data_IF_734614783735
#
_entry.id   IF_734614783735
#
_cell.length_a   1.000
_cell.length_b   1.000
_cell.length_c   1.000
_cell.angle_alpha   90.00
_cell.angle_beta   90.00
_cell.angle_gamma   90.00
#
_symmetry.space_group_name_H-M   'P 1'
#
loop_
_entity.id
_entity.type
_entity.pdbx_description
1 polymer ?
#
# COMPACT_ATOMS: atom_id res chain seq x y z
N UNK A 1 -2.08 10.78 43.13
CA UNK A 1 -2.01 9.23 42.37
C UNK A 1 -2.74 9.65 40.80
N UNK A 2 -1.61 10.00 40.32
CA UNK A 2 -1.95 10.24 38.76
C UNK A 2 -2.05 8.38 37.96
N UNK A 3 -3.36 8.68 37.43
CA UNK A 3 -3.26 7.04 36.59
C UNK A 3 -3.27 7.57 35.05
N UNK A 4 -1.56 7.00 34.77
CA UNK A 4 -1.48 7.26 33.33
C UNK A 4 -2.11 6.22 32.37
N UNK A 5 -3.15 6.97 31.90
CA UNK A 5 -3.99 6.06 30.53
C UNK A 5 -2.80 5.58 29.56
N UNK A 6 -2.94 4.71 29.80
CA UNK A 6 -1.63 3.96 28.78
C UNK A 6 -2.32 4.06 27.26
N UNK A 7 -2.77 5.27 26.55
CA UNK A 7 -3.32 5.06 25.13
C UNK A 7 -2.65 4.14 24.07
N UNK A 8 -3.42 3.09 23.86
CA UNK A 8 -2.39 1.79 23.08
C UNK A 8 -2.55 2.60 21.94
N UNK A 9 -1.04 2.64 21.05
CA UNK A 9 -1.11 2.57 19.63
C UNK A 9 -2.28 1.69 18.77
N UNK A 10 -3.87 2.45 18.46
CA UNK A 10 -4.46 1.52 17.13
C UNK A 10 -3.69 0.35 16.39
N UNK A 11 -2.36 0.98 16.23
CA UNK A 11 -1.65 -0.62 15.39
C UNK A 11 -1.23 -1.57 16.07
N UNK A 12 -1.32 -1.35 17.38
CA UNK A 12 -0.98 -3.32 18.20
C UNK A 12 -1.73 -3.98 18.32
N UNK A 13 -2.99 -4.06 17.10
CA UNK A 13 -3.49 -5.11 16.95
C UNK A 13 -3.37 -5.71 15.61
N UNK A 14 -2.43 -4.73 14.26
CA UNK A 14 -2.45 -5.04 13.22
C UNK A 14 -1.76 -6.63 13.28
N UNK A 15 -2.17 -7.29 12.33
CA UNK A 15 -1.58 -8.80 11.90
C UNK A 15 -0.73 -8.72 11.04
N UNK A 16 0.62 -8.36 11.27
CA UNK A 16 1.68 -8.13 10.12
C UNK A 16 2.11 -9.69 9.39
N UNK A 17 1.44 -9.85 8.36
CA UNK A 17 1.89 -11.52 7.58
C UNK A 17 3.12 -11.12 7.13
N UNK A 18 4.10 -12.44 6.74
CA UNK A 18 4.93 -12.26 6.50
C UNK A 18 4.75 -12.49 4.72
N UNK A 19 5.65 -11.45 3.94
CA UNK A 19 5.79 -11.40 2.46
C UNK A 19 5.73 -12.53 2.36
N UNK A 20 4.85 -13.21 1.07
CA UNK A 20 4.52 -14.23 -0.14
C UNK A 20 6.01 -14.36 -0.41
N UNK A 21 6.99 -15.58 -0.54
CA UNK A 21 8.18 -15.52 -0.93
C UNK A 21 7.79 -16.20 -2.04
N UNK A 22 8.19 -15.04 -3.07
CA UNK A 22 8.04 -15.35 -4.67
C UNK A 22 9.33 -17.03 -4.94
N UNK A 23 8.48 -17.88 -4.66
CA UNK A 23 9.36 -19.21 -4.71
C UNK A 23 9.24 -19.40 -6.33
N UNK A 24 9.86 -19.01 -7.01
CA UNK A 24 10.41 -19.71 -8.44
C UNK A 24 10.38 -21.30 -7.88
N UNK A 25 9.99 -22.70 -8.15
CA UNK A 25 9.57 -23.66 -8.71
C UNK A 25 10.47 -24.13 -9.46
N UNK A 26 11.43 -23.76 -9.36
CA UNK A 26 12.92 -24.26 -10.43
C UNK A 26 12.62 -25.75 -10.07
N UNK A 27 12.37 -26.74 -10.33
CA UNK A 27 12.38 -28.31 -9.97
C UNK A 27 13.81 -28.50 -10.53
N UNK A 28 14.82 -28.93 -9.89
CA UNK A 28 16.06 -28.92 -9.97
C UNK A 28 17.09 -29.14 -9.08
N UNK A 29 16.91 -30.82 -9.04
CA UNK A 29 18.57 -31.59 -8.28
C UNK A 29 19.30 -30.80 -6.97
N UNK A 30 19.09 -31.73 -5.95
CA UNK A 30 19.96 -31.40 -4.71
C UNK A 30 21.39 -31.41 -4.96
N UNK A 31 21.97 -30.88 -3.90
CA UNK A 31 23.23 -30.20 -3.58
C UNK A 31 23.52 -29.26 -2.69
N UNK A 32 23.61 -29.99 -1.48
CA UNK A 32 23.79 -29.86 0.13
C UNK A 32 25.14 -28.77 -0.35
N UNK A 33 24.80 -27.43 -0.20
CA UNK A 33 25.61 -26.74 0.11
C UNK A 33 25.72 -25.90 1.62
N UNK A 34 26.40 -25.68 2.81
CA UNK A 34 26.18 -24.99 3.68
C UNK A 34 26.39 -23.53 3.63
N UNK A 35 25.13 -22.77 3.11
CA UNK A 35 26.23 -21.49 3.22
C UNK A 35 24.76 -20.81 4.57
N UNK A 36 25.86 -20.23 5.39
CA UNK A 36 25.24 -19.31 6.40
C UNK A 36 24.98 -17.83 5.70
N UNK A 37 23.28 -18.37 6.16
CA UNK A 37 22.65 -17.26 5.89
C UNK A 37 22.31 -16.30 7.05
N UNK A 38 22.83 -15.08 6.98
CA UNK A 38 22.25 -14.00 7.73
C UNK A 38 21.13 -13.52 7.61
N UNK A 39 20.73 -14.17 8.82
CA UNK A 39 19.23 -14.06 8.96
C UNK A 39 19.13 -12.51 9.26
N UNK A 40 19.19 -11.68 8.48
CA UNK A 40 18.21 -10.46 8.89
C UNK A 40 16.64 -10.53 8.74
N UNK A 41 15.93 -10.34 8.97
CA UNK A 41 14.52 -10.25 9.26
C UNK A 41 14.05 -9.86 7.67
N UNK A 42 13.97 -10.41 7.03
CA UNK A 42 14.13 -9.64 5.26
C UNK A 42 12.44 -9.36 5.07
N UNK A 43 11.50 -9.53 6.04
CA UNK A 43 9.84 -9.30 5.89
C UNK A 43 9.15 -9.13 6.92
N UNK A 44 9.62 -7.88 7.32
CA UNK A 44 8.80 -7.22 8.79
C UNK A 44 9.08 -5.62 7.96
N UNK A 45 8.37 -5.07 7.51
CA UNK A 45 7.42 -3.78 7.07
C UNK A 45 7.13 -2.73 7.78
N UNK A 46 7.70 -2.15 8.41
CA UNK A 46 7.12 -1.11 9.43
C UNK A 46 6.47 -0.08 9.28
N UNK A 47 5.46 0.60 10.46
CA UNK A 47 4.81 1.35 10.00
C UNK A 47 5.39 2.76 9.47
N UNK A 48 6.67 2.71 10.03
CA UNK A 48 7.32 3.82 8.94
C UNK A 48 7.50 3.70 7.68
N UNK A 49 7.46 2.85 7.03
CA UNK A 49 7.86 1.81 6.27
C UNK A 49 6.21 2.35 4.77
N UNK A 50 5.73 1.91 5.58
CA UNK A 50 3.92 1.75 4.74
C UNK A 50 3.43 3.02 5.08
N UNK A 51 4.10 4.34 6.21
CA UNK A 51 3.82 5.90 5.81
C UNK A 51 4.63 6.21 4.83
N UNK A 52 5.58 5.62 4.81
CA UNK A 52 6.74 6.64 3.39
C UNK A 52 5.67 6.13 2.22
N UNK A 53 5.29 4.96 1.76
CA UNK A 53 4.43 4.42 0.83
C UNK A 53 3.57 5.32 0.68
N UNK A 54 2.72 5.66 1.55
CA UNK A 54 0.92 6.37 1.81
C UNK A 54 1.70 8.10 1.09
N UNK A 55 2.83 8.52 2.24
CA UNK A 55 2.98 9.66 1.96
C UNK A 55 3.77 10.24 0.49
N UNK A 56 4.78 8.97 0.29
CA UNK A 56 4.84 9.26 -1.69
C UNK A 56 4.31 9.63 -2.39
N UNK A 57 4.49 9.53 -3.77
CA UNK A 57 3.54 10.17 -5.08
C UNK A 57 3.32 8.62 -5.55
N UNK A 58 2.99 7.76 -4.90
CA UNK A 58 2.67 6.31 -5.10
C UNK A 58 1.23 5.85 -5.25
N UNK A 59 0.77 5.50 -6.54
CA UNK A 59 -0.70 5.28 -6.55
C UNK A 59 -0.75 4.05 -5.79
N UNK A 60 -2.26 4.04 -4.88
CA UNK A 60 -2.91 3.04 -4.58
C UNK A 60 -3.65 2.23 -5.31
N UNK A 61 -3.91 1.20 -5.30
CA UNK A 61 -4.82 0.15 -6.08
C UNK A 61 -5.83 0.03 -4.98
N UNK A 62 -7.14 0.43 -5.28
CA UNK A 62 -8.10 0.21 -3.61
C UNK A 62 -9.58 -0.49 -4.45
N UNK A 63 -9.31 -1.87 -3.83
CA UNK A 63 -10.44 -2.56 -4.07
C UNK A 63 -11.48 -2.64 -2.73
N UNK A 64 -13.07 -2.70 -3.95
CA UNK A 64 -14.51 -3.03 -2.96
C UNK A 64 -14.73 -3.51 -3.27
N UNK A 65 -16.14 -4.05 -2.64
CA UNK A 65 -17.04 -5.17 -3.02
C UNK A 65 -18.05 -4.61 -3.71
N UNK A 66 -19.03 -4.78 -4.87
CA UNK A 66 -20.15 -4.12 -5.40
C UNK A 66 -20.94 -5.15 -5.22
N UNK A 67 -22.52 -4.71 -5.24
CA UNK A 67 -23.58 -4.98 -4.27
C UNK A 67 -23.69 -7.31 -4.61
N UNK A 68 -23.46 -7.27 -5.55
CA UNK A 68 -22.88 -9.07 -6.04
C UNK A 68 -22.23 -9.89 -5.90
N UNK A 69 -21.03 -9.11 -4.99
CA UNK A 69 -20.34 -9.41 -4.28
C UNK A 69 -18.82 -9.53 -5.01
N UNK A 70 -18.63 -9.03 -5.97
CA UNK A 70 -17.45 -9.05 -6.95
C UNK A 70 -17.06 -8.07 -6.66
N UNK A 71 -15.43 -7.98 -6.70
CA UNK A 71 -14.00 -6.97 -6.49
C UNK A 71 -14.31 -5.69 -7.32
N UNK A 72 -14.20 -4.19 -6.92
CA UNK A 72 -13.84 -3.50 -8.32
C UNK A 72 -12.65 -2.72 -7.71
N UNK A 73 -11.62 -2.70 -8.34
CA UNK A 73 -10.66 -2.57 -8.29
C UNK A 73 -10.56 -0.99 -9.06
N UNK A 74 -9.67 0.59 -8.41
CA UNK A 74 -9.12 1.42 -9.02
C UNK A 74 -8.05 1.88 -8.53
N UNK A 75 -6.86 2.21 -9.57
CA UNK A 75 -5.86 3.57 -8.91
C UNK A 75 -6.66 4.79 -8.48
N UNK A 76 -5.89 5.29 -7.31
CA UNK A 76 -6.15 6.02 -6.71
C UNK A 76 -5.00 6.91 -6.12
N UNK A 77 -4.58 8.31 -5.48
CA UNK A 77 -4.32 8.69 -4.89
C UNK A 77 -4.75 8.83 -3.37
N UNK A 78 -3.60 8.42 -2.55
CA UNK A 78 -3.88 8.36 -1.04
C UNK A 78 -3.21 9.04 -0.55
N UNK A 79 -3.08 9.05 0.82
CA UNK A 79 -2.72 9.20 1.86
C UNK A 79 -2.69 8.86 3.33
N UNK A 80 -1.71 9.26 4.66
CA UNK A 80 -1.78 8.62 5.34
C UNK A 80 -1.86 9.77 6.44
N UNK A 81 -3.12 9.64 7.51
CA UNK A 81 -3.10 10.46 9.08
C UNK A 81 -2.22 10.11 9.44
N UNK A 82 -1.85 10.73 10.72
CA UNK A 82 -1.37 10.76 11.99
C UNK A 82 -1.64 9.48 12.90
N UNK A 83 -2.92 8.86 12.71
CA UNK A 83 -3.72 7.59 13.27
C UNK A 83 -2.94 6.52 12.77
N UNK A 84 -2.24 6.79 11.82
CA UNK A 84 -1.93 5.61 10.73
C UNK A 84 -3.26 5.40 9.92
N UNK A 85 -4.86 5.87 9.83
CA UNK A 85 -5.52 5.23 8.78
C UNK A 85 -4.90 6.26 7.22
N UNK A 86 -5.76 5.50 6.51
CA UNK A 86 -5.59 5.52 4.81
C UNK A 86 -6.56 6.35 4.37
N UNK A 87 -6.06 7.63 4.07
CA UNK A 87 -6.91 8.31 3.43
C UNK A 87 -7.30 8.39 1.80
N UNK A 88 -8.88 8.54 1.44
CA UNK A 88 -8.64 8.17 0.24
C UNK A 88 -9.79 9.19 -0.45
N UNK A 89 -9.61 10.07 -1.06
CA UNK A 89 -10.47 11.02 -1.79
C UNK A 89 -11.03 10.71 -3.03
N UNK A 90 -12.22 10.68 -2.96
CA UNK A 90 -12.98 10.19 -4.02
C UNK A 90 -14.33 11.41 -3.98
N UNK A 91 -15.19 11.33 -5.20
CA UNK A 91 -16.48 11.97 -5.26
C UNK A 91 -17.50 11.27 -4.97
N UNK A 92 -18.26 11.52 -4.21
CA UNK A 92 -19.82 11.08 -3.44
C UNK A 92 -20.44 10.36 -4.31
N UNK A 93 -20.53 10.61 -5.72
CA UNK A 93 -21.19 9.63 -6.29
C UNK A 93 -20.34 8.09 -7.11
N UNK A 94 -19.09 8.26 -6.43
CA UNK A 94 -18.31 7.18 -7.01
C UNK A 94 -18.98 5.47 -6.20
N UNK A 95 -18.43 4.60 -7.34
CA UNK A 95 -18.29 3.27 -6.64
C UNK A 95 -18.11 3.11 -5.62
N UNK A 96 -16.79 3.04 -5.27
CA UNK A 96 -16.34 3.38 -4.02
C UNK A 96 -17.30 3.94 -2.60
N UNK A 97 -17.49 4.68 -2.77
CA UNK A 97 -18.50 5.34 -1.73
C UNK A 97 -19.72 4.41 -1.61
N UNK A 98 -20.34 4.41 -2.65
CA UNK A 98 -21.73 3.60 -2.48
C UNK A 98 -21.57 1.89 -2.16
N UNK A 99 -20.31 1.22 -2.23
CA UNK A 99 -19.75 0.04 -2.02
C UNK A 99 -19.56 -0.02 -0.78
N UNK A 100 -18.67 1.11 -0.24
CA UNK A 100 -18.31 1.14 1.05
C UNK A 100 -19.29 1.37 2.27
N UNK A 101 -20.03 1.97 1.57
CA UNK A 101 -21.43 2.26 2.96
C UNK A 101 -22.28 0.67 2.67
N UNK A 102 -22.27 0.44 2.13
CA UNK A 102 -23.00 -1.24 2.33
C UNK A 102 -21.90 -2.31 3.05
N UNK A 103 -20.64 -2.19 2.69
CA UNK A 103 -20.13 -3.25 3.23
C UNK A 103 -18.19 -2.63 2.96
N UNK A 104 -17.98 -2.17 4.31
CA UNK A 104 -16.85 -1.33 4.64
C UNK A 104 -15.91 -2.18 4.35
N UNK A 105 -15.59 -3.61 4.13
CA UNK A 105 -14.36 -4.30 3.86
C UNK A 105 -13.53 -3.50 2.61
N UNK A 106 -12.77 -3.03 2.37
CA UNK A 106 -11.83 -3.02 1.83
C UNK A 106 -10.27 -3.70 1.92
N UNK A 107 -9.65 -3.85 0.27
CA UNK A 107 -8.73 -3.91 0.12
C UNK A 107 -7.67 -2.88 -0.39
N UNK A 108 -6.58 -2.47 -0.23
CA UNK A 108 -5.27 -1.54 -0.59
C UNK A 108 -4.07 -2.43 -1.07
N UNK A 109 -3.84 -2.07 -2.33
CA UNK A 109 -2.57 -2.61 -2.24
C UNK A 109 -1.70 -1.05 -3.34
N UNK A 110 -0.15 -0.81 -2.67
CA UNK A 110 0.59 -0.08 -3.01
C UNK A 110 1.70 -0.36 -3.12
N UNK A 111 2.76 0.49 -4.52
CA UNK A 111 3.48 -0.15 -4.67
C UNK A 111 4.50 1.54 -4.79
N UNK A 112 5.98 1.42 -4.48
CA UNK A 112 6.73 2.25 -4.83
C UNK A 112 7.19 2.36 -6.39
N UNK A 113 6.75 3.85 -6.85
CA UNK A 113 6.93 3.93 -7.94
C UNK A 113 8.07 3.89 -8.70
N UNK A 114 9.43 3.62 -7.80
CA UNK A 114 10.83 3.58 -8.65
C UNK A 114 11.28 2.07 -8.41
N UNK A 115 10.60 1.45 -7.07
CA UNK A 115 11.22 0.36 -6.92
C UNK A 115 9.87 -0.59 -6.58
N UNK A 116 9.42 -1.47 -7.41
CA UNK A 116 8.21 -2.08 -7.46
C UNK A 116 8.10 -3.40 -6.41
N UNK A 117 9.57 -4.21 -6.11
CA UNK A 117 9.51 -4.85 -4.66
C UNK A 117 9.48 -4.38 -3.16
N UNK A 118 8.80 -2.96 -3.32
CA UNK A 118 8.64 -2.32 -1.83
C UNK A 118 7.34 -1.52 -2.39
N UNK A 119 6.13 -2.42 -1.37
CA UNK A 119 4.97 -2.91 -1.60
C UNK A 119 4.73 -3.40 -0.29
N UNK A 120 2.94 -2.90 -0.56
CA UNK A 120 2.41 -3.16 0.68
C UNK A 120 0.92 -3.97 0.25
N UNK A 121 -0.05 -4.96 0.63
CA UNK A 121 -1.00 -5.10 0.83
C UNK A 121 -1.66 -4.75 2.14
N UNK A 122 -3.01 -4.16 1.73
CA UNK A 122 -3.61 -4.06 3.34
C UNK A 122 -4.76 -4.58 3.08
N UNK A 123 -5.60 -4.94 4.29
CA UNK A 123 -7.20 -5.16 4.48
C UNK A 123 -7.50 -4.88 5.55
N UNK A 124 -8.90 -3.56 4.85
CA UNK A 124 -8.95 -2.99 6.47
C UNK A 124 -10.38 -2.65 6.44
N UNK A 125 -11.42 -1.79 6.73
CA UNK A 125 -12.57 -1.58 7.19
C UNK A 125 -12.96 0.49 7.09
N UNK A 126 -13.55 0.71 6.28
CA UNK A 126 -13.34 2.12 6.00
C UNK A 126 -14.58 2.37 7.61
N UNK A 127 -13.99 2.85 8.28
CA UNK A 127 -14.22 3.40 9.64
C UNK A 127 -15.19 5.20 10.13
N UNK A 128 -14.78 5.69 8.34
CA UNK A 128 -15.50 7.37 8.72
C UNK A 128 -15.94 7.48 6.97
N UNK A 129 -16.52 8.37 6.64
CA UNK A 129 -17.15 8.62 5.50
C UNK A 129 -17.56 10.16 5.81
N UNK A 130 -16.23 10.75 4.81
CA UNK A 130 -16.43 12.82 5.43
C UNK A 130 -16.69 13.67 4.29
N UNK A 131 -17.37 14.64 4.43
CA UNK A 131 -17.04 15.90 3.16
C UNK A 131 -16.11 16.89 3.96
N UNK A 132 -15.81 16.61 5.74
CA UNK A 132 -14.74 17.99 6.33
C UNK A 132 -14.26 17.56 5.48
N UNK A 133 -13.18 18.92 5.35
CA UNK A 133 -11.68 18.82 4.78
C UNK A 133 -11.56 18.29 3.58
N UNK A 134 -12.55 17.67 2.91
CA UNK A 134 -12.36 16.58 1.55
C UNK A 134 -11.76 17.85 0.05
N UNK A 135 -12.56 18.82 0.05
CA UNK A 135 -11.43 19.57 -1.30
C UNK A 135 -10.00 20.05 -0.74
N UNK A 136 -10.04 20.00 0.84
CA UNK A 136 -8.71 20.48 1.13
C UNK A 136 -7.54 19.53 0.94
N UNK A 137 -8.30 18.47 1.22
CA UNK A 137 -7.53 16.91 0.77
C UNK A 137 -6.87 16.65 -0.53
N UNK A 138 -8.13 17.05 -1.13
CA UNK A 138 -7.99 16.78 -2.87
C UNK A 138 -7.07 18.11 -3.44
N UNK A 139 -6.97 19.24 -2.74
CA UNK A 139 -5.69 20.31 -2.95
C UNK A 139 -4.61 19.55 -2.67
N UNK A 140 -4.08 19.20 -1.31
CA UNK A 140 -2.91 18.17 -1.00
C UNK A 140 -2.87 17.94 -1.88
N UNK A 141 -3.26 16.28 -2.75
CA UNK A 141 -3.70 15.31 -3.06
C UNK A 141 -2.68 15.73 -4.21
N UNK A 142 -3.36 16.75 -5.12
CA UNK A 142 -2.88 17.44 -6.18
C UNK A 142 -1.43 18.02 -6.02
N UNK A 143 -1.50 19.20 -4.98
CA UNK A 143 0.07 19.49 -4.90
C UNK A 143 1.18 17.93 -5.05
N UNK A 144 1.10 16.89 -4.04
CA UNK A 144 1.94 15.69 -3.94
C UNK A 144 1.89 14.93 -5.64
N UNK A 145 1.00 15.07 -5.86
CA UNK A 145 1.29 14.18 -7.07
C UNK A 145 1.38 15.07 -8.61
N UNK A 146 0.85 15.91 -8.52
CA UNK A 146 0.55 17.03 -9.96
C UNK A 146 1.78 18.10 -9.74
N UNK A 147 2.30 18.57 -8.38
CA UNK A 147 3.35 19.44 -8.20
C UNK A 147 2.64 20.89 -7.88
N UNK A 148 1.19 21.18 -8.52
CA UNK A 148 0.54 22.03 -8.06
C UNK A 148 -0.99 21.45 -7.38
N UNK A 149 -2.02 22.75 -6.59
CA UNK A 149 -2.69 22.40 -5.90
C UNK A 149 -3.84 22.43 -6.63
N UNK A 150 -4.40 22.73 -7.93
CA UNK A 150 -5.20 23.06 -8.87
C UNK A 150 -5.56 21.38 -9.54
N UNK A 151 -6.60 20.80 -8.76
CA UNK A 151 -7.23 19.90 -9.38
C UNK A 151 -8.14 19.76 -10.93
N UNK A 152 -7.75 20.15 -12.32
CA UNK A 152 -8.55 20.95 -13.21
C UNK A 152 -9.50 20.11 -14.03
N UNK A 153 -9.78 18.52 -13.63
CA UNK A 153 -11.05 17.73 -14.02
C UNK A 153 -12.11 17.84 -13.24
N UNK A 154 -12.19 18.33 -12.11
CA UNK A 154 -12.93 18.36 -10.94
C UNK A 154 -14.57 18.93 -11.87
N UNK A 155 -15.62 18.49 -12.11
CA UNK A 155 -16.69 18.69 -12.15
C UNK A 155 -17.74 19.55 -11.56
N UNK A 156 -18.05 21.00 -11.96
CA UNK A 156 -18.53 21.77 -11.38
C UNK A 156 -19.43 21.61 -10.04
N UNK A 157 -20.00 20.51 -9.55
CA UNK A 157 -21.01 19.56 -8.76
C UNK A 157 -20.60 18.40 -8.53
N UNK A 158 -19.28 18.37 -8.63
CA UNK A 158 -18.51 17.14 -8.20
C UNK A 158 -18.27 17.20 -6.32
N UNK A 159 -19.05 17.06 -5.18
CA UNK A 159 -18.97 16.64 -3.97
C UNK A 159 -18.01 16.02 -3.50
N UNK A 160 -16.62 16.81 -2.97
CA UNK A 160 -15.87 15.15 -2.83
C UNK A 160 -16.16 14.79 -1.31
N UNK A 161 -15.46 13.77 -1.28
CA UNK A 161 -15.46 12.86 -0.01
C UNK A 161 -14.49 12.17 0.75
N UNK A 162 -14.20 11.65 1.80
CA UNK A 162 -12.50 10.71 1.84
C UNK A 162 -13.35 9.56 3.06
N UNK A 163 -12.79 8.61 2.39
CA UNK A 163 -13.34 7.45 2.62
C UNK A 163 -11.88 7.46 4.14
N UNK A 164 -11.91 6.99 5.46
CA UNK A 164 -11.05 6.82 6.56
C UNK A 164 -10.93 5.72 6.17
N UNK A 165 -10.26 4.84 6.14
CA UNK A 165 -9.44 3.42 6.42
C UNK A 165 -8.91 3.26 7.57
N UNK A 166 -9.07 2.21 8.43
CA UNK A 166 -8.33 1.81 9.54
C UNK A 166 -8.08 0.21 9.14
N UNK A 167 -6.55 0.37 9.16
CA UNK A 167 -5.97 -1.53 8.49
C UNK A 167 -5.90 -2.24 9.69
N UNK A 168 -6.39 -3.55 8.95
CA UNK A 168 -6.73 -4.28 9.86
C UNK A 168 -5.12 -5.75 10.02
N UNK A 169 -5.01 -5.99 8.55
CA UNK A 169 -3.71 -6.85 8.01
C UNK A 169 -2.91 -6.50 7.09
N UNK A 170 -1.97 -6.41 7.41
CA UNK A 170 -0.36 -5.97 6.03
C UNK A 170 0.07 -7.10 5.95
N UNK A 171 0.17 -7.11 4.77
CA UNK A 171 0.98 -8.29 4.07
C UNK A 171 2.00 -6.95 3.27
N UNK A 172 3.70 -6.69 3.56
CA UNK A 172 4.37 -5.71 2.96
C UNK A 172 5.58 -6.71 2.37
N UNK A 173 6.22 -6.28 1.39
CA UNK A 173 7.59 -6.99 0.78
C UNK A 173 8.45 -5.53 0.38
N UNK A 174 9.60 -5.37 0.83
CA UNK A 174 10.72 -4.68 1.11
C UNK A 174 12.07 -4.89 0.45
N UNK A 175 12.20 -5.26 -0.77
CA UNK A 175 13.09 -5.48 -1.62
C UNK A 175 14.51 -4.31 -1.51
N UNK A 176 15.84 -4.29 -0.97
CA UNK A 176 16.52 -3.29 -1.62
C UNK A 176 17.26 -3.33 -2.86
N UNK A 177 16.79 -1.76 -3.48
CA UNK A 177 16.90 -1.87 -4.78
C UNK A 177 18.10 -2.63 -5.47
N UNK A 178 19.42 -3.20 -5.18
CA UNK A 178 20.26 -3.64 -5.78
C UNK A 178 19.71 -5.19 -6.18
N UNK A 179 19.05 -5.58 -5.37
CA UNK A 179 18.18 -6.88 -5.24
C UNK A 179 17.81 -6.96 -7.21
N UNK A 180 16.80 -5.65 -6.97
CA UNK A 180 16.36 -5.37 -8.45
C UNK A 180 17.11 -5.07 -9.82
N UNK A 181 18.36 -4.29 -9.70
CA UNK A 181 19.35 -4.72 -10.75
C UNK A 181 19.99 -6.09 -10.65
N UNK A 182 20.37 -6.83 -9.81
CA UNK A 182 20.86 -8.12 -10.11
C UNK A 182 20.40 -9.10 -10.65
N UNK A 183 18.41 -8.80 -10.21
CA UNK A 183 17.64 -10.03 -11.10
C UNK A 183 17.52 -9.83 -12.36
N UNK A 184 17.40 -8.43 -12.69
CA UNK A 184 16.66 -7.55 -13.67
C UNK A 184 17.85 -6.87 -14.54
N UNK A 185 19.12 -7.04 -14.84
CA UNK A 185 20.24 -6.87 -15.45
C UNK A 185 19.80 -6.77 -16.50
N UNK A 186 19.95 -5.87 -17.21
CA UNK A 186 19.67 -6.12 -19.34
C UNK A 186 20.91 -6.30 -19.50
N UNK A 187 22.06 -6.63 -18.90
CA UNK A 187 23.21 -6.92 -19.37
C UNK A 187 23.54 -8.37 -18.99
N UNK A 188 22.90 -8.99 -19.43
CA UNK A 188 22.84 -10.87 -18.65
C UNK A 188 23.47 -11.00 -16.87
N UNK A 189 23.25 -12.24 -16.52
CA UNK A 189 23.97 -12.20 -15.46
C UNK A 189 25.37 -13.01 -16.06
N UNK A 190 26.73 -12.44 -15.24
CA UNK A 190 27.91 -12.98 -15.22
C UNK A 190 28.48 -14.32 -15.34
N UNK A 191 27.32 -15.15 -16.11
CA UNK A 191 27.92 -16.80 -16.09
C UNK A 191 27.38 -16.88 -17.57
N UNK A 192 28.74 -17.50 -18.48
CA UNK A 192 28.78 -18.25 -19.11
C UNK A 192 30.24 -17.89 -19.85
N UNK A 193 31.50 -18.48 -19.10
CA UNK A 193 32.82 -18.82 -19.64
C UNK A 193 33.12 -19.96 -19.53
N UNK A 194 32.03 -20.39 -20.92
CA UNK A 194 32.41 -21.89 -21.36
C UNK A 194 33.93 -21.66 -21.92
N UNK A 195 34.86 -22.42 -20.64
CA UNK A 195 35.98 -23.25 -20.96
C UNK A 195 35.46 -24.00 -22.33
N UNK A 196 36.71 -23.90 -23.41
CA UNK A 196 36.86 -24.45 -24.66
C UNK A 196 38.49 -24.33 -24.48
#
# INVERSE_FOLDING_TARGET
>A
MMNGDNKRNPVDHVEIVDAIPYVNEVAGDEEEGKEEHASGDLNSVSVDDISKLFKGRNLAFVSTLSDDGSPHVTPVWSDMDENNNILINTSEISAKKRHAEKDPRIAISIVEQYNPYNMVSIKGRVIEQTTIGADEHLRTLAQKYLGFGKYFYRKPKDKRIILKVKPEKVMGLSLHPAFYFLAYSPFGSPEEKTNT
#
